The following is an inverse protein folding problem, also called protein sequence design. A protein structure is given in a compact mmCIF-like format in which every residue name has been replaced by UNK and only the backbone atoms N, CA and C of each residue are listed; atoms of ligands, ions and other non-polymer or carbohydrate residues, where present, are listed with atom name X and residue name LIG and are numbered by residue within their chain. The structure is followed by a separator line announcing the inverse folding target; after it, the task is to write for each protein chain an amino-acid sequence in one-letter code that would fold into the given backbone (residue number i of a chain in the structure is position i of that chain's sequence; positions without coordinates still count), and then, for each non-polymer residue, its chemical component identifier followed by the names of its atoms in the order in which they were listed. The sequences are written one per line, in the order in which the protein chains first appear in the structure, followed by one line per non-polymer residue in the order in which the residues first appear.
data_IF_637456293483
#
_entry.id   IF_637456293483
#
_cell.length_a   1.000
_cell.length_b   1.000
_cell.length_c   1.000
_cell.angle_alpha   90.00
_cell.angle_beta   90.00
_cell.angle_gamma   90.00
#
_symmetry.space_group_name_H-M   'P 1'
#
loop_
_entity.id
_entity.type
_entity.pdbx_description
1 polymer ?
#
# COMPACT_ATOMS: atom_id res chain seq x y z
N UNK A 1 -13.31 22.46 -10.92
CA UNK A 1 -12.81 21.16 -10.22
C UNK A 1 -13.11 21.37 -8.59
N UNK A 2 -13.60 20.82 -8.13
CA UNK A 2 -13.50 20.60 -6.58
C UNK A 2 -12.19 20.25 -6.13
N UNK A 3 -11.53 21.42 -5.40
CA UNK A 3 -10.58 21.17 -4.69
C UNK A 3 -11.17 20.40 -2.98
N UNK A 4 -10.98 18.36 -3.55
CA UNK A 4 -11.10 17.80 -1.93
C UNK A 4 -10.34 18.41 -0.78
N UNK A 5 -10.22 18.37 -0.11
CA UNK A 5 -10.01 18.80 1.10
C UNK A 5 -8.73 17.88 0.74
N UNK A 6 -7.23 18.33 0.87
CA UNK A 6 -5.94 17.33 0.83
C UNK A 6 -5.71 16.37 1.83
N UNK A 7 -5.59 15.38 1.91
CA UNK A 7 -5.43 14.75 2.94
C UNK A 7 -4.02 15.25 3.51
N UNK A 8 -3.91 14.87 5.03
CA UNK A 8 -3.33 14.61 5.80
C UNK A 8 -2.30 13.27 5.73
N UNK A 9 -1.42 12.75 5.00
CA UNK A 9 -0.91 11.33 4.85
C UNK A 9 -0.63 10.02 5.98
N UNK A 10 0.09 11.42 6.77
CA UNK A 10 0.25 10.62 7.96
C UNK A 10 -0.71 10.20 8.96
N UNK A 11 -1.47 11.15 9.15
CA UNK A 11 -2.90 11.01 10.05
C UNK A 11 -3.83 10.20 9.15
N UNK A 12 -3.73 10.08 7.78
CA UNK A 12 -4.46 8.93 7.03
C UNK A 12 -4.02 7.61 7.28
N UNK A 13 -2.97 7.43 7.51
CA UNK A 13 -2.28 6.28 7.79
C UNK A 13 -2.63 5.65 9.13
N UNK A 14 -2.19 6.88 9.84
CA UNK A 14 -2.28 6.28 11.60
C UNK A 14 -3.73 6.01 11.61
N UNK A 15 -4.99 6.59 11.11
CA UNK A 15 -6.60 6.12 11.10
C UNK A 15 -6.73 4.54 11.09
N UNK A 16 -5.77 4.28 9.91
CA UNK A 16 -5.77 3.36 8.66
C UNK A 16 -5.58 2.33 9.79
N UNK A 17 -4.39 2.45 10.52
CA UNK A 17 -3.29 1.22 11.38
C UNK A 17 -4.48 1.47 12.51
N UNK A 18 -4.72 2.33 12.36
CA UNK A 18 -5.59 1.62 14.27
C UNK A 18 -7.17 0.74 13.79
N UNK A 19 -6.85 0.37 12.63
CA UNK A 19 -8.56 -0.15 12.37
C UNK A 19 -7.93 -1.69 12.34
N UNK A 20 -6.60 -2.16 12.38
CA UNK A 20 -5.68 -3.03 11.76
C UNK A 20 -6.19 -4.29 12.38
N UNK A 21 -6.03 -4.44 13.36
CA UNK A 21 -6.88 -5.61 14.62
C UNK A 21 -5.35 -6.26 14.13
N UNK A 22 -5.72 -7.73 14.16
CA UNK A 22 -4.51 -9.00 14.32
C UNK A 22 -4.12 -8.68 12.62
N UNK A 23 -4.43 -8.09 11.45
CA UNK A 23 -3.81 -8.20 10.16
C UNK A 23 -2.53 -8.11 10.19
N UNK A 24 -1.83 -9.13 9.09
CA UNK A 24 -1.07 -8.94 8.51
C UNK A 24 -0.51 -7.85 7.88
N UNK A 25 0.35 -6.86 7.50
CA UNK A 25 0.66 -5.90 7.28
C UNK A 25 1.67 -5.85 6.32
N UNK A 26 1.90 -5.37 5.13
CA UNK A 26 2.77 -5.75 4.18
C UNK A 26 2.88 -4.03 3.50
N UNK A 27 4.04 -3.55 3.95
CA UNK A 27 4.26 -2.34 3.18
C UNK A 27 5.02 -2.08 1.73
N UNK A 28 4.75 -1.10 0.97
CA UNK A 28 5.40 -0.43 0.00
C UNK A 28 6.67 0.22 0.44
N UNK A 29 7.64 0.31 -0.22
CA UNK A 29 8.71 1.39 -0.16
C UNK A 29 8.86 2.22 -0.04
N UNK A 30 9.48 3.29 1.55
CA UNK A 30 9.61 4.56 1.35
C UNK A 30 8.86 4.89 2.09
N UNK A 31 7.72 6.16 2.11
CA UNK A 31 6.85 6.18 2.58
C UNK A 31 5.84 5.68 3.33
N UNK A 32 4.96 5.23 2.60
CA UNK A 32 4.14 3.74 3.15
C UNK A 32 4.64 3.01 4.48
N UNK A 33 6.23 2.62 4.04
CA UNK A 33 6.51 1.67 5.17
C UNK A 33 7.34 2.85 6.23
N UNK A 34 7.44 4.21 6.47
CA UNK A 34 7.67 4.89 6.91
C UNK A 34 6.64 5.77 7.85
N UNK A 35 5.72 5.57 7.76
CA UNK A 35 4.37 6.29 7.70
C UNK A 35 3.50 4.51 8.94
N UNK A 36 3.55 3.81 8.14
CA UNK A 36 3.61 2.75 9.11
C UNK A 36 4.17 2.82 10.19
N UNK A 37 5.42 2.30 10.11
CA UNK A 37 6.37 2.07 10.98
C UNK A 37 6.34 3.39 12.43
N UNK A 38 6.11 4.85 11.69
CA UNK A 38 5.83 6.12 12.56
C UNK A 38 4.02 5.84 13.50
N UNK A 39 3.13 4.54 12.67
CA UNK A 39 2.25 4.51 13.20
C UNK A 39 1.70 3.44 14.57
N UNK A 40 2.84 2.90 14.49
CA UNK A 40 3.35 1.72 15.55
C UNK A 40 3.73 0.40 15.10
N UNK A 41 5.33 0.45 15.18
CA UNK A 41 6.07 -0.97 15.37
C UNK A 41 5.32 -2.31 15.64
N UNK A 42 5.50 -3.24 14.70
CA UNK A 42 4.57 -4.75 15.17
C UNK A 42 5.36 -5.63 14.51
N UNK A 43 5.29 -7.16 15.33
CA UNK A 43 5.95 -8.00 14.91
C UNK A 43 4.76 -8.66 13.42
N UNK A 44 3.99 -8.20 13.17
CA UNK A 44 3.52 -8.28 12.01
C UNK A 44 3.41 -7.42 10.43
N UNK A 45 4.04 -6.55 10.93
CA UNK A 45 4.16 -5.74 10.07
C UNK A 45 5.40 -6.20 8.86
N UNK A 46 5.39 -6.42 7.57
CA UNK A 46 6.57 -6.66 6.88
C UNK A 46 6.92 -5.10 6.14
N UNK A 47 8.04 -4.78 6.13
CA UNK A 47 8.62 -3.70 5.24
C UNK A 47 9.42 -3.77 4.21
N UNK A 48 8.59 -4.34 3.29
CA UNK A 48 8.97 -4.66 2.06
C UNK A 48 9.98 -3.45 1.20
N UNK A 49 11.83 -4.28 1.36
CA UNK A 49 12.62 -3.35 1.07
C UNK A 49 13.32 -3.68 -0.16
N UNK A 50 13.50 -2.97 -1.12
CA UNK A 50 14.36 -3.02 -2.32
C UNK A 50 13.68 -3.91 -3.46
N UNK A 51 12.54 -4.04 -3.61
CA UNK A 51 11.34 -4.80 -4.50
C UNK A 51 10.60 -3.91 -4.56
N UNK A 52 10.38 -3.06 -6.02
CA UNK A 52 9.29 -1.88 -5.73
C UNK A 52 8.48 -2.30 -6.98
N UNK A 53 7.14 -2.84 -6.88
CA UNK A 53 5.87 -3.24 -7.38
C UNK A 53 6.24 -4.54 -6.76
N UNK A 54 6.59 -5.06 -5.60
CA UNK A 54 6.12 -6.10 -4.85
C UNK A 54 5.28 -6.36 -3.84
N UNK A 55 4.47 -5.36 -3.38
CA UNK A 55 4.07 -5.26 -1.99
C UNK A 55 2.74 -6.07 -2.35
N UNK A 56 2.14 -5.66 -3.27
CA UNK A 56 0.82 -6.15 -3.78
C UNK A 56 0.69 -8.07 -3.70
N UNK A 57 1.81 -8.28 -4.38
CA UNK A 57 2.04 -9.47 -4.61
C UNK A 57 2.15 -10.25 -3.11
N UNK A 58 3.33 -9.42 -2.91
CA UNK A 58 4.37 -10.29 -1.54
C UNK A 58 2.29 -10.44 -0.59
N UNK A 59 1.40 -9.26 -0.58
CA UNK A 59 0.45 -9.39 0.17
C UNK A 59 -0.34 -10.62 -0.47
N UNK A 60 -0.90 -11.12 -1.91
CA UNK A 60 -1.43 -11.75 -2.17
C UNK A 60 -0.72 -12.88 -1.70
N UNK A 61 0.52 -13.29 -1.81
CA UNK A 61 0.80 -14.89 -1.31
C UNK A 61 0.70 -14.89 0.21
N UNK A 62 1.00 -14.00 0.88
CA UNK A 62 0.65 -14.44 2.40
C UNK A 62 -1.02 -14.38 2.35
N UNK A 63 -1.53 -13.87 1.75
CA UNK A 63 -3.40 -14.13 1.75
C UNK A 63 -4.02 -15.92 1.48
N UNK A 64 -3.26 -16.15 0.68
CA UNK A 64 -3.50 -17.51 -0.20
C UNK A 64 -2.77 -18.11 0.94
N UNK A 65 -1.24 -18.38 1.73
CA UNK A 65 -1.25 -18.80 2.91
C UNK A 65 -1.48 -18.89 4.24
N UNK A 66 -2.30 -17.67 4.31
CA UNK A 66 -2.99 -17.72 5.93
C UNK A 66 -4.27 -17.33 5.45
N UNK A 67 -4.66 -17.99 5.25
CA UNK A 67 -6.89 -17.70 4.26
C UNK A 67 -7.77 -17.41 5.48
N UNK A 68 -7.78 -17.65 6.78
CA UNK A 68 -7.65 -16.90 7.94
C UNK A 68 -7.53 -15.82 8.95
N UNK A 69 -6.67 -14.91 8.19
CA UNK A 69 -5.99 -14.02 8.95
C UNK A 69 -5.92 -12.58 7.73
N UNK A 70 -6.34 -11.66 7.97
CA UNK A 70 -6.91 -10.45 7.37
C UNK A 70 -5.25 -9.56 6.94
N UNK A 71 -5.09 -9.45 5.85
CA UNK A 71 -3.96 -9.19 5.26
C UNK A 71 -4.02 -7.76 4.54
N UNK A 72 -3.00 -6.51 5.19
CA UNK A 72 -3.48 -5.08 4.34
C UNK A 72 -2.31 -5.17 3.44
N UNK A 73 -2.06 -4.04 2.44
CA UNK A 73 -1.37 -3.94 1.97
C UNK A 73 -1.18 -2.75 1.58
N UNK A 74 -0.42 -2.21 2.27
CA UNK A 74 -0.30 -0.04 2.30
C UNK A 74 1.22 0.41 1.38
N UNK A 75 0.88 0.67 0.25
CA UNK A 75 1.59 1.19 -0.76
C UNK A 75 1.67 2.75 -1.74
N UNK A 76 1.96 3.19 -2.14
CA UNK A 76 2.51 4.10 -3.03
C UNK A 76 1.45 4.13 -4.78
N UNK A 77 1.37 4.86 -4.78
CA UNK A 77 0.34 4.98 -6.61
C UNK A 77 1.95 4.20 -7.46
N UNK A 78 3.27 5.36 -7.32
CA UNK A 78 4.21 4.91 -8.03
C UNK A 78 4.74 3.48 -7.99
N UNK A 79 4.54 2.80 -6.79
CA UNK A 79 5.30 1.20 -6.94
C UNK A 79 3.62 0.23 -7.32
N UNK A 80 2.94 1.18 -7.03
CA UNK A 80 1.48 0.57 -7.26
C UNK A 80 1.59 0.50 -9.36
N UNK A 81 1.48 1.48 -9.87
CA UNK A 81 2.06 1.43 -11.16
C UNK A 81 3.24 0.40 -12.06
N UNK A 82 4.04 0.74 -11.37
CA UNK A 82 4.92 -0.19 -11.55
C UNK A 82 4.85 -1.80 -11.94
N UNK A 83 4.17 -2.15 -10.97
CA UNK A 83 3.49 -3.38 -10.72
C UNK A 83 1.81 -3.77 -11.25
N UNK A 84 1.34 -2.37 -12.13
CA UNK A 84 -0.53 -2.45 -12.28
C UNK A 84 -0.61 -4.19 -12.66
N UNK A 85 -0.24 -4.98 -13.38
CA UNK A 85 -0.42 -5.79 -13.69
C UNK A 85 -0.54 -7.19 -13.11
N UNK A 86 -0.31 -6.89 -11.48
CA UNK A 86 -0.78 -7.56 -10.42
C UNK A 86 -2.14 -7.63 -10.01
N UNK A 87 -2.53 -6.33 -10.13
CA UNK A 87 -3.92 -6.20 -9.93
C UNK A 87 -5.18 -7.21 -10.81
N UNK A 88 -4.55 -7.83 -12.04
CA UNK A 88 -5.21 -8.48 -12.81
C UNK A 88 -4.62 -10.44 -12.16
N UNK A 89 -3.72 -10.70 -11.69
CA UNK A 89 -3.48 -11.90 -10.79
C UNK A 89 -4.49 -11.76 -9.37
N UNK A 90 -4.14 -11.21 -8.89
CA UNK A 90 -5.33 -10.63 -7.29
C UNK A 90 -6.81 -11.22 -7.80
N UNK A 91 -7.07 -10.10 -8.79
CA UNK A 91 -8.29 -10.56 -9.53
C UNK A 91 -9.08 -11.86 -9.80
N UNK A 92 -8.09 -12.36 -10.46
CA UNK A 92 -8.19 -14.10 -10.67
C UNK A 92 -8.24 -14.97 -9.61
N UNK A 93 -7.05 -15.02 -8.62
CA UNK A 93 -6.88 -15.65 -7.33
C UNK A 93 -8.26 -15.11 -6.38
N UNK A 94 -8.78 -13.72 -6.49
CA UNK A 94 -9.95 -14.06 -5.32
C UNK A 94 -9.58 -14.04 -3.94
N UNK A 95 -8.63 -13.45 -3.40
CA UNK A 95 -8.76 -13.62 -1.87
C UNK A 95 -9.52 -13.30 -1.52
N UNK A 96 -10.29 -13.57 -0.48
CA UNK A 96 -11.71 -12.88 0.52
C UNK A 96 -10.64 -12.21 1.57
N UNK A 97 -9.41 -12.18 1.89
CA UNK A 97 -8.88 -11.54 3.04
C UNK A 97 -7.93 -10.78 2.72
N UNK A 98 -7.34 -10.19 1.69
CA UNK A 98 -6.56 -8.81 1.04
C UNK A 98 -7.05 -8.12 0.71
N UNK A 99 -6.53 -7.11 1.29
CA UNK A 99 -6.85 -5.59 1.58
C UNK A 99 -5.56 -4.95 0.32
N UNK A 100 -5.78 -4.02 -0.60
CA UNK A 100 -4.84 -3.44 -0.82
C UNK A 100 -5.31 -1.42 -0.92
N UNK A 101 -3.79 -0.83 0.13
CA UNK A 101 -4.72 0.51 0.15
C UNK A 101 -3.33 0.98 -0.56
N UNK A 102 -3.53 2.38 -1.56
CA UNK A 102 -2.90 2.49 -2.60
C UNK A 102 -3.14 4.10 -2.31
N UNK A 103 -1.65 4.76 -1.66
CA UNK A 103 -1.68 6.10 -0.97
C UNK A 103 -0.90 6.60 -2.18
N UNK A 104 -2.31 7.57 -2.75
CA UNK A 104 -1.64 8.59 -3.71
C UNK A 104 -1.61 9.71 -3.70
N UNK A 105 -0.51 10.37 -3.82
CA UNK A 105 0.14 11.76 -3.65
C UNK A 105 0.88 12.39 -4.64
N UNK A 106 0.48 11.22 -6.25
CA UNK A 106 0.79 11.69 -7.56
C UNK A 106 2.21 12.11 -7.79
N UNK A 107 2.72 11.64 -6.80
CA UNK A 107 4.70 12.07 -7.00
C UNK A 107 5.50 10.56 -6.03
N UNK A 108 6.69 10.79 -7.05
CA UNK A 108 7.92 9.42 -6.39
C UNK A 108 8.35 9.95 -5.17
N UNK A 109 8.58 10.57 -4.40
CA UNK A 109 8.45 10.84 -3.13
C UNK A 109 9.71 11.05 -2.33
N UNK A 110 10.47 9.14 -2.59
CA UNK A 110 11.54 8.79 -2.06
C UNK A 110 12.44 9.28 -3.29
N UNK A 111 12.69 9.15 -4.53
CA UNK A 111 13.52 9.97 -5.64
C UNK A 111 13.53 11.05 -6.24
N UNK A 112 12.87 12.71 -5.19
CA UNK A 112 12.83 13.72 -5.68
C UNK A 112 11.51 14.12 -6.33
N UNK A 113 10.23 13.90 -5.51
CA UNK A 113 9.11 14.59 -5.75
C UNK A 113 9.03 14.95 -7.57
N UNK A 114 9.41 13.65 -8.52
CA UNK A 114 9.07 13.53 -9.92
C UNK A 114 7.52 13.39 -9.81
N UNK A 115 6.56 13.49 -10.59
CA UNK A 115 5.32 13.86 -10.78
C UNK A 115 5.11 11.89 -11.59
N UNK A 116 4.34 11.47 -10.61
CA UNK A 116 3.62 9.95 -10.96
C UNK A 116 2.49 10.03 -12.11
N UNK A 117 2.36 9.05 -12.83
CA UNK A 117 1.33 9.35 -13.83
C UNK A 117 -0.45 9.64 -13.15
N UNK A 118 -0.44 9.11 -11.89
CA UNK A 118 -1.88 9.29 -11.49
C UNK A 118 -2.59 10.70 -11.61
N UNK A 119 -0.85 11.89 -11.25
CA UNK A 119 -1.44 13.10 -11.64
C UNK A 119 -1.84 13.49 -13.05
N UNK A 120 -2.16 12.55 -13.90
CA UNK A 120 -2.28 12.96 -15.32
C UNK A 120 -3.66 12.12 -15.17
N UNK A 121 -4.20 11.64 -14.22
CA UNK A 121 -6.00 11.15 -14.33
C UNK A 121 -6.23 10.24 -14.99
N UNK A 122 -5.31 9.14 -14.36
CA UNK A 122 -5.57 7.67 -14.64
C UNK A 122 -5.75 6.73 -13.66
N UNK A 123 -6.12 7.07 -12.51
CA UNK A 123 -6.50 6.92 -11.26
C UNK A 123 -7.88 6.37 -10.96
#
# INVERSE_FOLDING_TARGET
MVNAPMMDRRAAVQRLMDTRDEALVVTGLGSPSYDVHAAGDHDANYYLWGAMGGAALVGLGLALAQPTRRVMVVTGDGEQLMAFGSMATIAVAKPSNLEVFVLDNEHYGETGMQASHTGEGID
#
